data_IF_417855223796
#
_entry.id   IF_417855223796
#
_cell.length_a   1.000
_cell.length_b   1.000
_cell.length_c   1.000
_cell.angle_alpha   90.00
_cell.angle_beta   90.00
_cell.angle_gamma   90.00
#
_symmetry.space_group_name_H-M   'P 1'
#
loop_
_entity.id
_entity.type
_entity.pdbx_description
1 polymer ?
#
# COMPACT_ATOMS: atom_id res chain seq x y z
N UNK A 1 17.44 9.98 -9.30
CA UNK A 1 17.11 8.85 -8.98
C UNK A 1 16.47 8.11 -10.11
N UNK A 2 17.14 7.21 -10.74
CA UNK A 2 16.42 6.66 -12.22
C UNK A 2 16.15 5.55 -12.07
N UNK A 3 14.62 4.69 -11.75
CA UNK A 3 14.01 3.68 -11.61
C UNK A 3 14.17 2.75 -12.72
N UNK A 4 15.24 2.05 -12.50
CA UNK A 4 15.04 0.38 -13.72
C UNK A 4 13.91 0.05 -13.16
N UNK A 5 12.19 -0.10 -14.15
CA UNK A 5 11.27 -0.70 -14.53
C UNK A 5 11.19 -0.50 -15.72
N UNK A 6 11.69 -0.94 -16.94
CA UNK A 6 11.54 -1.18 -18.20
C UNK A 6 10.46 -1.65 -18.73
N UNK A 7 9.25 -1.38 -18.07
CA UNK A 7 7.69 -1.09 -18.82
C UNK A 7 7.32 -0.31 -19.21
N UNK A 8 6.55 0.03 -20.22
CA UNK A 8 6.08 1.60 -20.30
C UNK A 8 5.09 1.79 -19.15
N UNK A 9 4.44 2.71 -18.94
CA UNK A 9 3.24 2.63 -18.01
C UNK A 9 2.15 2.28 -18.42
N UNK A 10 1.92 2.30 -19.35
CA UNK A 10 0.48 1.04 -19.95
C UNK A 10 0.72 -0.09 -20.07
N UNK A 11 1.97 -1.02 -19.81
CA UNK A 11 1.77 -2.79 -19.94
C UNK A 11 1.88 -2.14 -17.92
N UNK A 12 2.73 -2.01 -17.46
CA UNK A 12 2.78 -1.63 -15.97
C UNK A 12 0.87 -1.97 -15.63
N UNK A 13 0.57 -0.87 -16.23
CA UNK A 13 -1.00 -0.48 -15.65
C UNK A 13 -2.00 -2.00 -16.01
N UNK A 14 -1.58 -2.36 -17.02
CA UNK A 14 -2.49 -3.78 -17.56
C UNK A 14 -2.05 -5.05 -17.00
N UNK A 15 -0.75 -4.95 -16.48
CA UNK A 15 -0.63 -6.12 -15.91
C UNK A 15 -0.95 -5.93 -13.95
N UNK A 16 -0.82 -4.77 -13.54
CA UNK A 16 -1.66 -4.86 -12.32
C UNK A 16 -3.27 -4.67 -12.46
N UNK A 17 -3.87 -4.50 -13.58
CA UNK A 17 -5.00 -4.75 -13.72
C UNK A 17 -5.79 -6.07 -13.49
N UNK A 18 -5.26 -6.63 -14.45
CA UNK A 18 -5.03 -8.65 -14.43
C UNK A 18 -4.90 -8.94 -13.11
N UNK A 19 -3.46 -8.44 -12.46
CA UNK A 19 -3.52 -9.06 -10.85
C UNK A 19 -4.35 -8.61 -9.94
N UNK A 20 -5.31 -7.92 -10.00
CA UNK A 20 -5.88 -6.98 -9.14
C UNK A 20 -6.96 -7.75 -9.08
N UNK A 21 -7.75 -8.03 -10.55
CA UNK A 21 -8.53 -8.97 -10.80
C UNK A 21 -8.60 -10.24 -10.26
N UNK A 22 -7.52 -10.81 -10.27
CA UNK A 22 -7.12 -11.89 -10.04
C UNK A 22 -7.71 -11.89 -7.99
N UNK A 23 -6.71 -11.17 -7.54
CA UNK A 23 -6.33 -11.53 -6.30
C UNK A 23 -8.00 -11.19 -5.56
N UNK A 24 -8.68 -10.04 -6.24
CA UNK A 24 -10.00 -10.07 -6.15
C UNK A 24 -10.97 -11.45 -5.73
N UNK A 25 -10.75 -12.43 -6.91
CA UNK A 25 -11.18 -14.09 -7.04
C UNK A 25 -11.21 -14.78 -6.11
N UNK A 26 -9.68 -15.21 -5.68
CA UNK A 26 -8.99 -16.11 -5.04
C UNK A 26 -8.19 -15.74 -4.33
N UNK A 27 -7.49 -16.22 -3.41
CA UNK A 27 -6.04 -16.51 -2.37
C UNK A 27 -4.90 -16.74 -3.62
N UNK A 28 -5.04 -17.58 -4.22
CA UNK A 28 -3.65 -17.61 -5.21
C UNK A 28 -3.69 -15.87 -6.09
N UNK A 29 -4.13 -15.39 -6.28
CA UNK A 29 -4.72 -14.23 -6.86
C UNK A 29 -3.88 -12.82 -5.72
N UNK A 30 -4.27 -12.93 -4.75
CA UNK A 30 -3.67 -12.47 -3.89
C UNK A 30 -2.07 -12.60 -3.51
N UNK A 31 -2.03 -13.63 -3.39
CA UNK A 31 -0.46 -14.07 -2.94
C UNK A 31 -0.16 -13.40 -4.31
N UNK A 32 -0.13 -13.89 -5.38
CA UNK A 32 0.65 -13.07 -6.63
C UNK A 32 0.66 -11.36 -6.59
N UNK A 33 -0.27 -10.80 -6.26
CA UNK A 33 -0.29 -9.61 -6.33
C UNK A 33 1.01 -8.57 -5.08
N UNK A 34 0.82 -9.52 -3.82
CA UNK A 34 1.46 -9.68 -2.50
C UNK A 34 2.90 -9.41 -3.20
N UNK A 35 3.43 -10.62 -4.23
CA UNK A 35 4.59 -10.80 -4.41
C UNK A 35 4.92 -9.55 -5.61
N UNK A 36 4.34 -9.56 -6.30
CA UNK A 36 4.45 -8.05 -7.52
C UNK A 36 4.60 -7.04 -6.22
N UNK A 37 3.86 -6.59 -5.19
CA UNK A 37 4.50 -5.63 -4.81
C UNK A 37 4.86 -5.50 -3.95
N UNK A 38 5.80 -6.54 -3.20
CA UNK A 38 6.68 -7.45 -2.19
C UNK A 38 7.84 -6.05 -2.22
N UNK A 39 8.43 -6.21 -3.48
CA UNK A 39 10.14 -5.05 -3.79
C UNK A 39 9.45 -3.57 -3.55
N UNK A 40 7.98 -2.92 -3.97
CA UNK A 40 7.77 -1.74 -3.22
C UNK A 40 7.91 -1.62 -2.15
N UNK A 41 6.82 -2.67 -1.46
CA UNK A 41 7.02 -2.50 0.47
C UNK A 41 8.84 -2.56 1.20
N UNK A 42 9.29 -3.66 0.20
CA UNK A 42 10.45 -3.50 0.97
C UNK A 42 11.57 -2.28 0.79
N UNK A 43 11.06 -1.66 -0.01
CA UNK A 43 11.57 -0.03 -0.49
C UNK A 43 11.33 0.96 0.81
N UNK A 44 10.19 1.22 0.92
CA UNK A 44 9.48 1.67 2.10
C UNK A 44 9.94 1.32 3.61
N UNK A 45 9.97 -0.05 3.54
CA UNK A 45 10.64 -0.37 4.51
C UNK A 45 11.59 -0.35 5.13
N UNK A 46 12.72 -0.11 4.04
CA UNK A 46 14.14 -0.21 3.85
C UNK A 46 14.29 1.73 4.47
N UNK A 47 13.34 2.47 3.53
CA UNK A 47 13.20 3.93 3.57
C UNK A 47 13.06 4.50 5.49
N UNK A 48 12.06 4.01 5.72
CA UNK A 48 11.58 4.35 6.89
C UNK A 48 12.13 3.83 8.51
N UNK A 49 12.97 2.53 8.18
CA UNK A 49 13.95 1.92 9.05
C UNK A 49 14.82 3.00 9.13
N UNK A 50 16.24 2.85 7.72
CA UNK A 50 16.84 3.99 8.20
C UNK A 50 16.40 5.10 8.86
N UNK A 51 15.33 5.68 8.21
CA UNK A 51 15.17 7.07 8.85
C UNK A 51 14.31 7.11 10.38
N UNK A 52 13.87 6.23 10.79
CA UNK A 52 13.42 5.96 12.42
C UNK A 52 13.95 4.82 13.50
N UNK A 53 14.64 3.90 12.99
CA UNK A 53 15.36 3.16 13.62
C UNK A 53 14.15 1.67 14.12
N UNK A 54 12.73 1.63 13.69
CA UNK A 54 12.16 0.88 13.25
C UNK A 54 12.57 -0.59 12.74
N UNK A 55 12.29 -1.80 13.35
CA UNK A 55 12.52 -3.32 12.72
C UNK A 55 12.26 -2.63 11.00
N UNK A 56 12.75 -3.18 10.49
CA UNK A 56 12.21 -3.37 8.81
C UNK A 56 11.28 -4.35 8.56
N UNK A 57 11.21 -5.96 9.16
CA UNK A 57 10.13 -6.70 9.47
C UNK A 57 9.00 -6.23 9.68
N UNK A 58 8.89 -5.02 10.64
CA UNK A 58 7.86 -5.08 11.44
C UNK A 58 6.81 -3.87 10.66
N UNK A 59 7.71 -2.47 9.36
CA UNK A 59 7.46 -1.72 8.98
C UNK A 59 6.53 -2.59 7.74
N UNK A 60 7.07 -3.87 7.36
CA UNK A 60 6.41 -4.37 5.80
C UNK A 60 5.29 -5.04 6.10
N UNK A 61 5.38 -5.81 7.47
CA UNK A 61 4.03 -6.00 8.24
C UNK A 61 3.13 -5.35 8.20
N UNK A 62 3.19 -4.17 8.39
CA UNK A 62 2.08 -2.90 9.06
C UNK A 62 1.94 -2.23 7.00
N UNK A 63 2.87 -2.24 6.21
CA UNK A 63 2.83 -2.06 5.14
C UNK A 63 1.70 -2.66 4.19
N UNK A 64 1.14 -3.95 4.65
CA UNK A 64 0.05 -4.49 4.29
C UNK A 64 -1.36 -4.55 5.16
N UNK A 65 -1.28 -3.80 6.18
CA UNK A 65 -2.67 -3.15 7.17
C UNK A 65 -4.12 -3.05 6.49
N UNK A 66 -3.45 -1.86 5.00
CA UNK A 66 -4.76 -1.87 4.03
C UNK A 66 -4.89 -2.43 2.80
N UNK A 67 -3.74 -3.68 2.20
CA UNK A 67 -3.84 -4.31 1.16
C UNK A 67 -5.26 -4.44 0.65
N UNK A 68 -6.53 -5.34 1.73
CA UNK A 68 -7.43 -5.73 1.13
C UNK A 68 -8.68 -4.74 1.34
N UNK A 69 -8.65 -3.38 2.19
CA UNK A 69 -9.48 -2.33 1.56
C UNK A 69 -8.72 -1.38 0.56
N UNK A 70 -7.53 -1.36 0.05
CA UNK A 70 -7.00 -0.94 -1.00
C UNK A 70 -7.13 -1.26 -2.37
N UNK A 71 -7.46 -2.78 -2.48
CA UNK A 71 -7.83 -3.73 -3.35
C UNK A 71 -8.92 -3.78 -3.71
N UNK A 72 -9.88 -3.43 -2.78
CA UNK A 72 -11.76 -2.87 -3.48
C UNK A 72 -11.86 -1.76 -3.87
N UNK A 73 -11.16 -0.59 -3.14
CA UNK A 73 -11.18 0.78 -2.97
C UNK A 73 -10.30 0.75 -5.34
N UNK A 74 -9.52 0.06 -5.15
CA UNK A 74 -8.90 0.12 -6.55
C UNK A 74 -9.86 -0.35 -7.72
N UNK A 75 -10.67 -1.33 -7.52
CA UNK A 75 -11.28 -2.02 -8.28
C UNK A 75 -12.83 -0.92 -8.53
N UNK A 76 -13.02 0.27 -7.74
CA UNK A 76 -13.69 1.25 -8.02
C UNK A 76 -13.02 2.28 -8.58
N UNK A 77 -11.91 2.24 -8.42
CA UNK A 77 -11.07 3.85 -9.29
C UNK A 77 -11.14 2.88 -10.99
N UNK A 78 -10.83 1.44 -10.95
CA UNK A 78 -10.64 0.95 -12.52
C UNK A 78 -11.89 1.35 -13.64
N UNK A 79 -13.01 1.31 -12.46
CA UNK A 79 -14.56 1.47 -13.40
C UNK A 79 -14.70 2.90 -13.85
N UNK A 80 -14.00 4.17 -13.02
CA UNK A 80 -13.90 5.52 -13.03
C UNK A 80 -13.01 5.71 -14.40
N UNK A 81 -11.91 4.95 -14.45
CA UNK A 81 -10.68 5.15 -15.20
C UNK A 81 -11.42 4.24 -16.88
N UNK A 82 -12.63 3.56 -17.20
CA UNK A 82 -12.71 2.86 -17.90
C UNK A 82 -13.67 3.82 -18.26
N UNK A 83 -14.63 4.86 -17.77
CA UNK A 83 -15.46 5.51 -18.09
C UNK A 83 -14.85 6.80 -18.16
N UNK A 84 -13.67 6.89 -18.58
CA UNK A 84 -12.68 8.45 -18.99
C UNK A 84 -12.83 9.53 -17.46
N UNK A 85 -13.42 8.90 -16.16
CA UNK A 85 -13.80 10.36 -15.85
C UNK A 85 -12.28 10.21 -14.67
N UNK A 86 -10.91 9.56 -14.74
CA UNK A 86 -9.66 9.92 -14.32
C UNK A 86 -8.83 9.01 -15.01
N UNK A 87 -7.45 9.33 -15.01
CA UNK A 87 -6.41 8.88 -16.19
C UNK A 87 -5.60 7.63 -15.17
N UNK A 88 -5.34 6.63 -16.03
CA UNK A 88 -4.63 5.22 -16.10
C UNK A 88 -3.46 5.52 -14.57
N UNK A 89 -3.82 4.83 -13.90
CA UNK A 89 -2.61 4.64 -13.21
C UNK A 89 -2.80 3.26 -12.26
N UNK A 90 -1.41 2.97 -12.25
CA UNK A 90 -1.06 1.43 -11.85
C UNK A 90 -2.08 0.90 -10.58
N UNK A 91 -1.91 -0.01 -10.14
CA UNK A 91 -2.40 -0.26 -8.61
C UNK A 91 -0.67 -0.06 -7.30
N UNK A 92 0.31 -0.35 -7.88
CA UNK A 92 1.47 0.54 -6.84
C UNK A 92 1.50 1.77 -6.91
N UNK A 93 1.52 2.58 -7.87
CA UNK A 93 1.47 3.82 -7.84
C UNK A 93 0.03 4.36 -6.87
N UNK A 94 -0.99 3.73 -6.61
CA UNK A 94 -2.36 3.88 -5.91
C UNK A 94 -1.58 3.35 -4.51
N UNK A 95 -0.82 2.43 -4.18
CA UNK A 95 -0.98 1.44 -3.31
C UNK A 95 0.34 2.39 -2.15
N UNK A 96 1.11 2.98 -2.93
CA UNK A 96 1.99 3.91 -1.85
C UNK A 96 1.05 4.93 -1.06
N UNK A 97 0.48 5.30 -1.44
CA UNK A 97 -0.25 6.00 -0.23
C UNK A 97 -0.48 5.29 0.88
N UNK A 98 -1.40 4.23 0.94
CA UNK A 98 -1.87 3.02 1.54
C UNK A 98 -0.29 2.85 2.69
N UNK A 99 0.82 2.28 2.10
CA UNK A 99 1.67 2.23 2.30
C UNK A 99 2.17 3.09 3.43
N UNK A 100 2.48 4.60 3.02
CA UNK A 100 2.88 5.65 3.68
C UNK A 100 2.26 5.78 4.98
N UNK A 101 0.61 5.87 4.71
CA UNK A 101 -0.23 5.87 6.11
C UNK A 101 0.15 5.05 6.77
N UNK A 102 0.11 4.08 6.86
CA UNK A 102 0.40 2.71 7.43
C UNK A 102 1.58 2.81 8.57
N UNK A 103 2.72 3.02 7.98
CA UNK A 103 3.88 3.45 8.67
C UNK A 103 3.64 4.72 9.29
N UNK A 104 3.23 5.69 8.68
CA UNK A 104 3.23 6.78 9.58
C UNK A 104 2.46 6.99 10.56
N UNK A 105 1.52 6.07 10.47
CA UNK A 105 0.03 5.67 12.19
C UNK A 105 0.76 4.75 12.97
N UNK A 106 1.58 4.10 12.32
CA UNK A 106 2.20 3.54 13.19
C UNK A 106 3.31 4.17 13.98
N UNK A 107 4.52 4.60 13.67
CA UNK A 107 5.46 5.37 13.93
C UNK A 107 4.75 6.83 15.27
N UNK A 108 3.70 7.27 14.40
CA UNK A 108 2.96 8.28 15.24
C UNK A 108 2.27 7.67 16.52
N UNK A 109 1.71 6.75 16.59
CA UNK A 109 1.13 5.78 17.87
C UNK A 109 2.66 5.06 18.66
N UNK A 110 3.60 4.52 17.73
CA UNK A 110 5.24 4.85 18.67
C UNK A 110 5.59 5.92 19.64
N UNK A 111 5.37 6.72 19.17
CA UNK A 111 6.11 8.09 19.71
C UNK A 111 5.18 8.83 20.34
N UNK A 112 3.90 8.47 20.24
CA UNK A 112 2.92 9.34 21.09
C UNK A 112 1.87 7.91 21.94
N UNK A 113 2.49 7.05 22.29
CA UNK A 113 1.49 5.70 22.80
C UNK A 113 0.39 6.45 23.75
N UNK A 114 -0.73 6.07 23.41
CA UNK A 114 -2.42 6.73 23.72
C UNK A 114 -2.13 7.03 25.27
N UNK A 115 -1.27 7.85 25.88
CA UNK A 115 -1.22 8.68 26.93
C UNK A 115 -2.69 9.26 27.61
N UNK A 116 -3.59 9.58 26.89
CA UNK A 116 -4.42 10.68 26.98
C UNK A 116 -6.03 10.09 26.85
N UNK A 117 -6.16 8.86 26.64
CA UNK A 117 -7.79 7.95 26.70
C UNK A 117 -7.90 7.51 28.95
N UNK A 118 -7.11 8.13 29.43
CA UNK A 118 -7.13 7.90 31.02
C UNK A 118 -7.91 9.04 31.45
N UNK A 119 -7.73 10.80 30.97
CA UNK A 119 -7.90 11.68 31.34
C UNK A 119 -9.30 11.96 30.78
N UNK A 120 -10.11 11.70 30.19
CA UNK A 120 -11.33 11.86 29.91
C UNK A 120 -12.44 10.82 30.62
N UNK A 121 -12.60 10.51 32.03
CA UNK A 121 -13.34 9.87 32.92
C UNK A 121 -13.15 10.50 34.30
N UNK A 122 -14.21 11.47 34.35
CA UNK A 122 -14.22 12.28 35.57
C UNK A 122 -13.72 13.52 35.44
N UNK A 123 -14.97 14.31 35.49
CA UNK A 123 -15.47 15.52 35.81
C UNK A 123 -16.98 15.67 35.15
#
# INVERSE_FOLDING_TARGET
MKLLIFMSPGILFKKEKELVFSALKNEGGEIALRKHIFPLIEKFAEYYHTRYGVPKQELMLISYSYFQYSLKRYKERLKEMNEGRMGFYSFSSYYVWYIQQSIETYIGIAKHPLKDIKKRKVS
#
